data_IF_609518128560
#
_entry.id   IF_609518128560
#
_cell.length_a   1.000
_cell.length_b   1.000
_cell.length_c   1.000
_cell.angle_alpha   90.00
_cell.angle_beta   90.00
_cell.angle_gamma   90.00
#
_symmetry.space_group_name_H-M   'P 1'
#
loop_
_entity.id
_entity.type
_entity.pdbx_description
1 polymer ?
#
# COMPACT_ATOMS: atom_id res chain seq x y z
N UNK A 1 -2.94 3.81 19.13
CA UNK A 1 -3.97 3.58 17.63
C UNK A 1 -2.67 3.73 16.37
N UNK A 2 -2.87 2.46 15.66
CA UNK A 2 -2.25 2.16 14.77
C UNK A 2 -3.05 2.80 13.69
N UNK A 3 -2.48 2.76 12.39
CA UNK A 3 -3.59 2.79 10.78
C UNK A 3 -4.00 2.15 10.52
N UNK A 4 -4.42 0.57 11.47
CA UNK A 4 -5.51 0.21 10.95
C UNK A 4 -7.20 0.30 12.31
N UNK A 5 -6.63 0.27 13.40
CA UNK A 5 -7.49 1.02 14.31
C UNK A 5 -8.38 2.43 13.70
N UNK A 6 -7.17 3.23 13.48
CA UNK A 6 -7.85 4.33 12.94
C UNK A 6 -8.27 4.76 11.84
N UNK A 7 -8.35 3.68 10.84
CA UNK A 7 -9.21 3.62 9.53
C UNK A 7 -10.46 2.88 9.96
N UNK A 8 -10.47 1.99 10.97
CA UNK A 8 -11.41 0.91 11.17
C UNK A 8 -12.30 2.02 11.92
N UNK A 9 -12.22 2.51 13.11
CA UNK A 9 -12.56 4.11 14.20
C UNK A 9 -13.20 5.09 12.78
N UNK A 10 -12.22 5.23 11.86
CA UNK A 10 -13.49 6.14 11.07
C UNK A 10 -14.23 5.63 10.45
N UNK A 11 -14.64 4.08 9.74
CA UNK A 11 -15.54 3.66 9.25
C UNK A 11 -16.74 3.66 9.84
N UNK A 12 -16.64 3.28 11.43
CA UNK A 12 -17.58 3.32 12.61
C UNK A 12 -17.95 4.29 12.27
N UNK A 13 -17.47 6.04 12.41
CA UNK A 13 -17.79 7.14 13.25
C UNK A 13 -17.98 7.81 12.10
N UNK A 14 -17.53 7.85 10.88
CA UNK A 14 -18.26 8.66 9.60
C UNK A 14 -20.25 8.44 9.54
N UNK A 15 -20.57 7.81 10.10
CA UNK A 15 -22.32 8.06 10.07
C UNK A 15 -22.15 9.11 10.81
N UNK A 16 -21.92 9.27 11.98
CA UNK A 16 -22.44 10.29 12.65
C UNK A 16 -21.48 11.63 13.05
N UNK A 17 -20.59 11.78 12.94
CA UNK A 17 -19.39 12.44 12.43
C UNK A 17 -18.77 13.21 11.05
N UNK A 18 -19.44 14.59 11.46
CA UNK A 18 -19.06 14.96 9.80
C UNK A 18 -17.18 14.80 9.50
N UNK A 19 -16.39 15.03 10.73
CA UNK A 19 -15.26 15.10 10.68
C UNK A 19 -14.32 13.87 9.94
N UNK A 20 -15.27 12.48 10.47
CA UNK A 20 -14.85 10.91 10.20
C UNK A 20 -15.17 10.77 8.61
N UNK A 21 -16.69 11.43 8.24
CA UNK A 21 -16.79 11.64 7.02
C UNK A 21 -16.36 12.12 5.74
N UNK A 22 -15.36 12.97 6.26
CA UNK A 22 -14.86 14.66 5.40
C UNK A 22 -13.08 13.08 5.04
N UNK A 23 -12.81 13.21 6.42
CA UNK A 23 -11.39 11.87 6.42
C UNK A 23 -11.67 10.68 5.69
N UNK A 24 -12.87 9.89 5.23
CA UNK A 24 -12.92 8.79 4.70
C UNK A 24 -13.45 9.02 3.42
N UNK A 25 -13.63 10.30 2.76
CA UNK A 25 -14.02 10.82 1.23
C UNK A 25 -12.54 11.00 1.16
N UNK A 26 -11.67 11.30 1.99
CA UNK A 26 -10.43 11.88 1.33
C UNK A 26 -9.83 10.95 1.16
N UNK A 27 -9.77 9.77 1.91
CA UNK A 27 -9.05 8.45 1.71
C UNK A 27 -9.37 8.05 0.55
N UNK A 28 -10.86 7.69 0.20
CA UNK A 28 -11.58 7.35 -0.76
C UNK A 28 -10.82 8.29 -2.79
N UNK A 29 -10.73 9.40 -2.09
CA UNK A 29 -10.49 10.13 -2.95
C UNK A 29 -8.59 9.88 -3.68
N UNK A 30 -7.78 9.56 -2.43
CA UNK A 30 -6.82 9.62 -2.60
C UNK A 30 -6.35 7.77 -3.58
N UNK A 31 -7.54 7.10 -3.02
CA UNK A 31 -7.44 5.87 -3.65
C UNK A 31 -7.68 6.00 -5.28
N UNK A 32 -8.73 7.00 -5.51
CA UNK A 32 -9.19 7.28 -7.08
C UNK A 32 -8.22 7.87 -8.11
N UNK A 33 -7.36 8.88 -7.02
CA UNK A 33 -6.32 10.00 -7.60
C UNK A 33 -5.33 8.59 -7.86
N UNK A 34 -4.84 7.44 -7.56
CA UNK A 34 -4.17 6.85 -7.46
C UNK A 34 -2.61 7.27 -6.55
N UNK A 35 -3.07 7.83 -5.39
CA UNK A 35 -2.31 8.58 -4.76
C UNK A 35 -2.05 7.70 -3.39
N UNK A 36 -3.02 7.17 -3.51
CA UNK A 36 -3.20 5.77 -2.47
C UNK A 36 -3.49 4.06 -3.02
N UNK A 37 -3.57 3.14 -2.19
CA UNK A 37 -3.83 1.59 -2.19
C UNK A 37 -4.12 1.43 -1.37
N UNK A 38 -4.79 -0.23 -1.58
CA UNK A 38 -4.76 -0.69 -0.46
C UNK A 38 -3.97 -2.03 -0.60
N UNK A 39 -3.46 -2.39 0.73
CA UNK A 39 -2.41 -3.18 1.32
C UNK A 39 -3.02 -4.60 1.00
N UNK A 40 -2.21 -5.30 -0.17
CA UNK A 40 -2.41 -6.65 -0.67
C UNK A 40 -2.97 -7.48 0.81
N UNK A 41 -2.36 -7.88 1.40
CA UNK A 41 -2.42 -8.99 2.41
C UNK A 41 -3.21 -7.96 3.35
N UNK A 42 -3.96 -6.74 4.12
CA UNK A 42 -4.64 -6.64 5.05
C UNK A 42 -5.52 -5.86 4.51
N UNK A 43 -5.24 -4.94 3.17
CA UNK A 43 -6.52 -4.03 2.99
C UNK A 43 -6.34 -2.55 3.48
N UNK A 44 -5.88 -2.97 4.54
CA UNK A 44 -5.94 -1.11 5.05
C UNK A 44 -5.23 -0.08 3.46
N UNK A 45 -5.67 1.24 3.77
CA UNK A 45 -5.35 2.38 2.94
C UNK A 45 -3.97 2.37 2.84
N UNK A 46 -2.90 2.30 2.13
CA UNK A 46 -1.72 2.60 2.03
C UNK A 46 -1.39 3.91 1.33
N UNK A 47 -0.82 5.13 1.91
CA UNK A 47 -0.67 6.10 0.81
C UNK A 47 0.57 6.40 0.12
N UNK A 48 0.75 6.47 -1.01
CA UNK A 48 2.39 6.43 -1.58
C UNK A 48 3.25 7.41 -1.31
N UNK A 49 4.52 7.14 -1.39
CA UNK A 49 5.69 7.70 -0.79
C UNK A 49 6.19 8.55 -1.54
N UNK A 50 6.58 9.81 -1.64
CA UNK A 50 6.53 10.59 -3.47
C UNK A 50 8.20 9.82 -3.26
N UNK A 51 8.02 9.29 -4.83
CA UNK A 51 9.68 8.89 -5.18
C UNK A 51 9.50 7.46 -5.19
N UNK A 52 9.17 6.44 -4.35
CA UNK A 52 9.32 5.13 -3.58
C UNK A 52 8.16 4.34 -4.09
N UNK A 53 8.81 3.36 -5.09
CA UNK A 53 7.63 2.32 -5.73
C UNK A 53 7.89 1.27 -4.76
N UNK A 54 9.16 1.08 -3.77
CA UNK A 54 9.07 0.31 -2.30
C UNK A 54 7.88 0.50 -1.42
N UNK A 55 7.04 -0.09 -0.97
CA UNK A 55 6.22 0.70 0.46
C UNK A 55 5.89 -0.72 1.07
N UNK A 56 6.50 -0.53 2.60
CA UNK A 56 6.28 -1.51 3.73
C UNK A 56 4.62 -0.59 4.15
N UNK A 57 3.92 -1.72 4.71
CA UNK A 57 2.66 -1.89 5.66
C UNK A 57 3.24 -1.55 6.59
N UNK A 58 2.36 -0.32 7.12
CA UNK A 58 3.02 -0.12 8.74
C UNK A 58 1.92 -1.14 9.88
N UNK A 59 0.95 -2.00 9.53
CA UNK A 59 -0.05 -3.22 10.18
C UNK A 59 0.85 -4.48 10.05
N UNK A 60 0.99 -4.71 8.41
CA UNK A 60 1.26 -5.99 8.78
C UNK A 60 2.78 -6.42 8.29
N UNK A 61 3.66 -5.31 7.85
CA UNK A 61 4.88 -5.30 7.27
C UNK A 61 5.23 -5.64 5.82
N UNK A 62 4.02 -6.17 5.01
CA UNK A 62 3.86 -6.75 4.14
C UNK A 62 5.04 -5.50 3.08
N UNK A 63 5.77 -5.87 2.25
CA UNK A 63 6.66 -5.21 1.15
C UNK A 63 5.95 -4.99 0.07
N UNK A 64 5.53 -4.03 -0.70
CA UNK A 64 4.39 -3.91 -2.03
C UNK A 64 5.49 -2.95 -3.08
N UNK A 65 5.15 -3.74 -4.28
CA UNK A 65 5.15 -2.71 -5.43
C UNK A 65 4.31 -1.72 -5.49
N UNK A 66 4.42 -0.65 -5.60
CA UNK A 66 3.39 0.59 -6.00
C UNK A 66 3.23 0.40 -7.45
N UNK A 67 3.63 -0.03 -8.23
CA UNK A 67 3.56 -0.21 -10.12
C UNK A 67 2.53 -1.57 -10.07
N UNK A 68 2.98 -2.31 -9.54
CA UNK A 68 1.94 -3.83 -9.25
C UNK A 68 1.34 -4.13 -8.15
N UNK A 69 1.38 -3.00 -7.42
CA UNK A 69 -0.15 -2.99 -6.70
C UNK A 69 0.23 -4.41 -5.63
N UNK A 70 1.48 -5.23 -5.80
CA UNK A 70 1.68 -6.34 -4.79
C UNK A 70 2.41 -7.06 -4.30
N UNK A 71 2.76 -7.65 -3.65
CA UNK A 71 3.97 -8.07 -3.01
C UNK A 71 5.11 -7.76 -3.31
N UNK A 72 5.93 -7.42 -2.89
CA UNK A 72 7.79 -7.40 -3.46
C UNK A 72 8.07 -8.93 -3.59
N UNK A 73 7.89 -9.28 -2.52
CA UNK A 73 8.62 -10.83 -2.67
C UNK A 73 7.57 -11.56 -2.29
N UNK A 74 7.78 -12.81 -2.80
CA UNK A 74 7.27 -14.46 -2.32
C UNK A 74 7.00 -14.83 -1.60
N UNK A 75 5.73 -16.06 -1.44
CA UNK A 75 5.50 -16.55 -0.06
C UNK A 75 6.10 -16.51 1.19
N UNK A 76 7.63 -16.73 0.58
CA UNK A 76 8.86 -17.39 1.68
C UNK A 76 8.92 -16.14 2.67
N UNK A 77 8.70 -14.82 2.01
CA UNK A 77 8.88 -13.33 2.68
C UNK A 77 9.97 -12.97 2.14
N UNK A 78 10.83 -11.78 2.95
CA UNK A 78 11.86 -10.99 2.12
C UNK A 78 13.32 -11.91 1.97
N UNK A 79 13.70 -11.51 0.65
CA UNK A 79 14.39 -12.68 -0.42
C UNK A 79 13.84 -13.60 -1.24
N UNK A 80 12.50 -13.91 -1.01
CA UNK A 80 11.79 -15.25 -1.61
C UNK A 80 11.76 -14.09 -3.21
N UNK A 81 12.43 -14.76 -4.07
CA UNK A 81 11.74 -14.32 -5.61
C UNK A 81 11.34 -15.19 -6.64
N UNK A 82 10.98 -16.59 -5.89
CA UNK A 82 9.85 -17.51 -6.16
C UNK A 82 8.68 -16.66 -7.21
N UNK A 83 8.24 -15.42 -6.62
CA UNK A 83 7.25 -14.77 -6.19
C UNK A 83 7.45 -13.40 -6.08
N UNK A 84 6.54 -12.77 -6.12
CA UNK A 84 6.28 -11.11 -6.10
C UNK A 84 6.30 -10.18 -7.42
N UNK A 85 6.75 -8.88 -6.93
CA UNK A 85 7.12 -8.08 -8.31
C UNK A 85 8.23 -8.23 -8.89
N UNK A 86 8.97 -9.09 -8.30
CA UNK A 86 10.54 -9.45 -9.02
C UNK A 86 11.45 -8.33 -8.85
N UNK A 87 11.14 -7.10 -9.05
CA UNK A 87 11.86 -5.90 -9.12
C UNK A 87 13.41 -6.39 -8.62
N UNK A 88 14.30 -5.96 -9.80
CA UNK A 88 16.04 -5.26 -8.97
C UNK A 88 16.24 -6.83 -9.88
N UNK A 89 15.43 -8.26 -9.74
CA UNK A 89 16.12 -9.56 -10.03
C UNK A 89 16.69 -9.56 -11.09
N UNK A 90 18.14 -9.60 -11.10
CA UNK A 90 19.36 -9.56 -12.36
C UNK A 90 18.96 -7.75 -13.03
N UNK A 91 18.82 -6.95 -12.15
CA UNK A 91 19.26 -5.80 -12.15
C UNK A 91 17.97 -5.04 -13.09
N UNK A 92 17.01 -6.02 -13.32
CA UNK A 92 15.82 -5.56 -14.42
C UNK A 92 14.51 -5.14 -13.44
N UNK A 93 14.11 -4.05 -13.74
CA UNK A 93 13.01 -3.32 -13.18
C UNK A 93 11.52 -4.34 -13.84
N UNK A 94 10.43 -4.52 -12.42
CA UNK A 94 9.53 -5.46 -12.62
C UNK A 94 8.09 -4.98 -13.78
N UNK A 95 8.14 -3.81 -14.15
CA UNK A 95 7.50 -2.72 -14.73
C UNK A 95 8.24 -1.50 -15.63
N UNK A 96 8.35 -1.06 -16.90
CA UNK A 96 9.26 0.37 -17.06
C UNK A 96 8.58 1.66 -16.14
N UNK A 97 7.39 1.69 -15.66
CA UNK A 97 7.08 2.53 -14.78
C UNK A 97 7.67 2.60 -13.37
N UNK A 98 8.23 1.42 -12.99
CA UNK A 98 9.06 0.87 -11.77
C UNK A 98 10.83 1.97 -11.42
N UNK A 99 10.51 2.57 -11.03
CA UNK A 99 11.74 3.21 -10.71
C UNK A 99 12.53 2.95 -9.51
N UNK A 100 11.84 3.03 -8.62
CA UNK A 100 12.39 3.23 -7.27
C UNK A 100 11.85 1.58 -5.89
N UNK A 101 11.85 0.23 -6.83
CA UNK A 101 11.38 -0.98 -5.85
C UNK A 101 12.54 -1.48 -5.46
N UNK A 102 13.02 -1.49 -4.75
CA UNK A 102 14.27 -2.32 -3.77
C UNK A 102 13.64 -2.96 -2.98
#
# INVERSE_FOLDING_TARGET
>A
MNCREYQDDLALRAQNDVAARQTTEMLRSMLQQGEAMHCPQCQIVVQKKDGCDWIRCTVCHTEICWVTKGPRWGPGGPGDTSGGCRCRVNGVPCHPSCQNCH
#
